data_IF_464918864363
#
_entry.id   IF_464918864363
#
_cell.length_a   1.000
_cell.length_b   1.000
_cell.length_c   1.000
_cell.angle_alpha   90.00
_cell.angle_beta   90.00
_cell.angle_gamma   90.00
#
_symmetry.space_group_name_H-M   'P 1'
#
loop_
_entity.id
_entity.type
_entity.pdbx_description
1 polymer ?
#
# COMPACT_ATOMS: atom_id res chain seq x y z
N UNK A 1 77.20 -52.66 -32.04
CA UNK A 1 76.52 -53.25 -30.85
C UNK A 1 75.20 -53.15 -31.25
N UNK A 2 74.43 -54.27 -31.35
CA UNK A 2 73.15 -54.16 -31.40
C UNK A 2 71.84 -53.89 -30.50
N UNK A 3 72.47 -54.27 -28.84
CA UNK A 3 71.96 -54.30 -27.69
C UNK A 3 71.73 -53.02 -27.29
N UNK A 4 72.90 -51.58 -27.85
CA UNK A 4 72.95 -50.36 -27.05
C UNK A 4 71.43 -49.61 -28.59
N UNK A 5 71.55 -49.87 -29.51
CA UNK A 5 70.29 -49.52 -30.32
C UNK A 5 69.27 -49.91 -29.80
N UNK A 6 68.80 -51.54 -29.85
CA UNK A 6 67.18 -51.84 -29.27
C UNK A 6 67.04 -50.79 -28.07
N UNK A 7 68.10 -50.36 -26.71
CA UNK A 7 67.70 -49.73 -25.65
C UNK A 7 67.36 -48.31 -26.43
N UNK A 8 67.77 -47.85 -26.76
CA UNK A 8 67.92 -46.25 -27.57
C UNK A 8 66.44 -46.19 -28.52
N UNK A 9 66.12 -47.01 -28.69
CA UNK A 9 64.83 -47.08 -29.48
C UNK A 9 63.57 -47.63 -28.47
N UNK A 10 63.87 -48.50 -27.57
CA UNK A 10 62.55 -48.50 -26.46
C UNK A 10 62.95 -46.73 -25.58
N UNK A 11 63.87 -46.32 -25.48
CA UNK A 11 63.59 -45.16 -24.60
C UNK A 11 62.85 -43.80 -25.41
N UNK A 12 63.03 -43.67 -26.40
CA UNK A 12 62.43 -43.18 -27.42
C UNK A 12 61.22 -43.41 -27.84
N UNK A 13 60.38 -44.31 -27.83
CA UNK A 13 59.44 -44.87 -27.57
C UNK A 13 58.85 -44.31 -26.23
N UNK A 14 59.32 -44.76 -25.36
CA UNK A 14 59.06 -44.08 -23.55
C UNK A 14 59.14 -42.55 -23.80
N UNK A 15 59.66 -42.34 -24.29
CA UNK A 15 59.53 -40.46 -24.09
C UNK A 15 58.63 -39.73 -24.95
N UNK A 16 58.57 -40.64 -26.27
CA UNK A 16 57.07 -40.19 -27.14
C UNK A 16 55.84 -40.53 -26.23
N UNK A 17 55.70 -41.55 -25.30
CA UNK A 17 54.81 -42.21 -24.75
C UNK A 17 54.15 -41.15 -23.35
N UNK A 18 55.60 -40.45 -23.00
CA UNK A 18 55.39 -39.52 -21.60
C UNK A 18 55.30 -38.18 -22.64
N UNK A 19 55.44 -37.20 -23.47
CA UNK A 19 55.68 -36.81 -23.97
C UNK A 19 53.77 -36.65 -24.50
N UNK A 20 53.77 -37.47 -25.23
CA UNK A 20 51.57 -37.33 -25.05
C UNK A 20 50.87 -37.30 -23.81
N UNK A 21 51.45 -37.66 -22.57
CA UNK A 21 50.68 -38.00 -21.36
C UNK A 21 51.00 -36.79 -20.68
N UNK A 22 51.79 -36.18 -20.75
CA UNK A 22 52.31 -34.66 -20.73
C UNK A 22 51.35 -33.45 -20.95
N UNK A 23 51.20 -33.68 -22.51
CA UNK A 23 50.68 -32.98 -23.45
C UNK A 23 48.76 -33.12 -22.59
N UNK A 24 48.67 -34.40 -22.57
CA UNK A 24 46.91 -34.65 -22.26
C UNK A 24 46.90 -34.19 -20.78
N UNK A 25 48.04 -34.28 -20.17
CA UNK A 25 47.97 -33.37 -18.33
C UNK A 25 47.42 -31.85 -18.89
N UNK A 26 48.38 -30.92 -19.59
CA UNK A 26 48.00 -29.77 -19.74
C UNK A 26 46.82 -29.44 -20.36
N UNK A 27 46.30 -30.11 -21.24
CA UNK A 27 44.85 -30.01 -21.67
C UNK A 27 43.77 -30.05 -20.44
N UNK A 28 43.84 -31.11 -19.85
CA UNK A 28 42.96 -31.24 -18.86
C UNK A 28 43.14 -30.01 -17.62
N UNK A 29 44.59 -29.45 -17.24
CA UNK A 29 44.86 -28.42 -16.41
C UNK A 29 43.99 -27.46 -16.90
N UNK A 30 44.11 -27.07 -18.62
CA UNK A 30 43.24 -26.03 -19.06
C UNK A 30 42.02 -26.03 -18.75
N UNK A 31 41.68 -27.20 -18.91
CA UNK A 31 40.05 -27.25 -18.80
C UNK A 31 39.68 -27.52 -17.28
N UNK A 32 40.40 -27.75 -16.39
CA UNK A 32 39.87 -27.51 -15.28
C UNK A 32 40.34 -25.93 -14.40
N UNK A 33 40.99 -25.20 -15.05
CA UNK A 33 41.51 -24.33 -14.34
C UNK A 33 40.20 -22.95 -15.74
N UNK A 34 39.75 -23.32 -16.74
CA UNK A 34 38.39 -23.12 -16.83
C UNK A 34 37.32 -22.58 -16.34
N UNK A 35 37.28 -24.49 -16.12
CA UNK A 35 36.18 -24.69 -14.88
C UNK A 35 35.76 -23.94 -13.69
N UNK A 36 37.09 -23.55 -13.17
CA UNK A 36 37.61 -22.91 -11.56
C UNK A 36 36.82 -21.26 -12.29
N UNK A 37 37.46 -20.84 -13.16
CA UNK A 37 37.37 -19.01 -13.38
C UNK A 37 35.55 -19.05 -13.40
N UNK A 38 34.64 -19.97 -14.12
CA UNK A 38 33.49 -19.85 -14.65
C UNK A 38 32.57 -20.57 -13.12
N UNK A 39 32.57 -20.56 -12.31
CA UNK A 39 32.55 -21.37 -11.30
C UNK A 39 32.73 -20.16 -10.16
N UNK A 40 33.94 -19.24 -10.10
CA UNK A 40 34.26 -18.35 -9.47
C UNK A 40 33.42 -17.05 -9.71
N UNK A 41 33.08 -17.05 -10.93
CA UNK A 41 32.14 -15.52 -11.53
C UNK A 41 30.98 -16.32 -11.47
N UNK A 42 30.29 -17.07 -11.03
CA UNK A 42 29.10 -17.49 -10.83
C UNK A 42 29.07 -17.40 -9.30
N UNK A 43 29.65 -17.89 -8.70
CA UNK A 43 29.78 -17.37 -7.25
C UNK A 43 29.51 -16.00 -6.79
N UNK A 44 30.19 -15.27 -7.57
CA UNK A 44 30.36 -13.93 -7.04
C UNK A 44 29.14 -13.18 -7.79
N UNK A 45 28.50 -13.68 -8.73
CA UNK A 45 26.70 -13.27 -9.10
C UNK A 45 25.84 -13.65 -8.02
N UNK A 46 25.81 -14.82 -7.63
CA UNK A 46 24.88 -15.31 -6.62
C UNK A 46 24.99 -14.37 -4.93
N UNK A 47 26.69 -14.44 -4.75
CA UNK A 47 26.66 -13.82 -3.90
C UNK A 47 26.26 -11.88 -3.77
N UNK A 48 26.46 -11.92 -4.80
CA UNK A 48 25.73 -10.18 -4.93
C UNK A 48 24.25 -9.96 -5.11
N UNK A 49 23.39 -10.86 -6.21
CA UNK A 49 22.51 -11.14 -6.15
C UNK A 49 21.63 -11.78 -4.80
N UNK A 50 22.06 -12.58 -3.59
CA UNK A 50 21.84 -12.95 -1.91
C UNK A 50 21.91 -11.27 -1.46
N UNK A 51 23.13 -10.74 -2.11
CA UNK A 51 23.02 -9.48 -0.78
C UNK A 51 21.89 -8.56 -0.39
N UNK A 52 21.47 -8.68 -1.99
CA UNK A 52 20.38 -7.68 -2.59
C UNK A 52 18.72 -8.09 -2.29
N UNK A 53 18.58 -9.72 -2.20
CA UNK A 53 17.77 -10.29 -1.89
C UNK A 53 17.70 -10.01 -0.39
N UNK A 54 18.84 -9.96 -0.01
CA UNK A 54 18.97 -9.58 2.10
C UNK A 54 18.14 -8.19 2.25
N UNK A 55 18.92 -7.16 1.84
CA UNK A 55 18.38 -5.94 1.79
C UNK A 55 16.70 -5.85 1.49
N UNK A 56 16.40 -6.16 0.44
CA UNK A 56 14.86 -6.71 0.32
C UNK A 56 14.40 -7.20 0.98
N UNK A 57 14.49 -8.36 1.84
CA UNK A 57 13.85 -9.06 3.00
C UNK A 57 13.80 -7.83 3.83
N UNK A 58 15.07 -7.20 4.37
CA UNK A 58 15.50 -6.51 5.64
C UNK A 58 14.24 -5.23 5.57
N UNK A 59 13.90 -4.43 3.77
CA UNK A 59 13.37 -3.15 3.84
C UNK A 59 11.55 -3.96 3.90
N UNK A 60 11.22 -5.12 3.54
CA UNK A 60 9.82 -5.55 4.07
C UNK A 60 9.75 -5.86 5.76
N UNK A 61 10.76 -6.35 6.18
CA UNK A 61 10.45 -6.38 7.29
C UNK A 61 10.45 -5.27 8.00
N UNK A 62 10.84 -4.12 7.51
CA UNK A 62 11.06 -2.93 8.60
C UNK A 62 9.26 -2.23 8.08
N UNK A 63 9.08 -2.44 6.89
CA UNK A 63 7.90 -2.10 6.79
C UNK A 63 6.77 -2.54 7.54
N UNK A 64 6.67 -4.29 7.61
CA UNK A 64 5.78 -5.12 8.01
C UNK A 64 5.91 -4.23 10.12
N UNK A 65 6.83 -3.95 10.16
CA UNK A 65 6.99 -4.05 12.15
C UNK A 65 6.18 -2.49 12.19
N UNK A 66 7.29 -1.16 10.70
CA UNK A 66 5.93 -0.25 11.31
C UNK A 66 4.82 -0.29 10.77
N UNK A 67 3.88 -0.66 9.83
CA UNK A 67 2.41 -1.39 9.70
C UNK A 67 2.01 -2.08 10.56
N UNK A 68 2.50 -3.27 11.27
CA UNK A 68 1.96 -3.87 12.32
C UNK A 68 1.95 -2.77 13.94
N UNK A 69 2.63 -1.57 14.00
CA UNK A 69 2.64 -0.42 15.21
C UNK A 69 1.76 0.48 14.96
N UNK A 70 1.50 1.07 13.27
CA UNK A 70 0.40 1.75 13.12
C UNK A 70 -0.99 0.93 12.95
N UNK A 71 -0.81 0.12 12.74
CA UNK A 71 -2.41 -0.81 13.45
C UNK A 71 -2.57 -1.17 14.32
N UNK A 72 -1.47 -1.29 15.22
CA UNK A 72 -1.72 -1.43 16.97
C UNK A 72 -2.07 0.12 17.44
N UNK A 73 -1.50 1.51 16.84
CA UNK A 73 -1.83 2.43 17.21
C UNK A 73 -3.38 2.76 16.80
N UNK A 74 -3.63 2.28 15.57
CA UNK A 74 -5.20 2.89 15.24
C UNK A 74 -6.21 2.02 15.80
N UNK A 75 -5.90 0.59 16.59
CA UNK A 75 -6.64 -0.36 16.94
C UNK A 75 -7.25 0.54 18.72
N UNK A 76 -6.03 0.93 19.19
CA UNK A 76 -5.93 1.25 20.46
C UNK A 76 -7.22 2.77 20.71
N UNK A 77 -6.48 2.85 19.17
CA UNK A 77 -7.67 4.93 18.99
C UNK A 77 -8.93 4.00 18.58
N UNK A 78 -9.30 2.97 18.42
CA UNK A 78 -10.45 2.31 17.82
C UNK A 78 -11.19 1.92 18.66
N UNK A 79 -10.81 1.42 19.73
CA UNK A 79 -11.28 0.54 21.12
C UNK A 79 -12.08 2.12 22.11
N UNK A 80 -10.45 3.29 22.48
CA UNK A 80 -11.09 4.11 22.72
C UNK A 80 -12.77 5.05 22.32
N UNK A 81 -12.64 4.86 20.82
CA UNK A 81 -13.55 5.09 19.82
C UNK A 81 -14.84 4.63 19.96
N UNK A 82 -14.65 3.11 20.15
CA UNK A 82 -15.85 1.65 20.25
C UNK A 82 -16.28 2.61 22.00
N UNK A 83 -16.04 2.97 22.35
CA UNK A 83 -16.59 3.24 24.31
C UNK A 83 -17.41 4.78 23.69
N UNK A 84 -16.67 5.45 22.92
CA UNK A 84 -17.58 7.15 22.82
C UNK A 84 -18.40 6.39 21.85
N UNK A 85 -18.30 5.74 20.33
CA UNK A 85 -19.54 5.59 19.67
C UNK A 85 -20.14 4.70 19.89
N UNK A 86 -20.20 3.84 21.21
CA UNK A 86 -21.71 3.69 21.74
C UNK A 86 -22.15 4.28 22.57
N UNK A 87 -21.75 5.47 23.03
CA UNK A 87 -22.45 7.02 23.90
C UNK A 87 -22.86 7.71 22.86
N UNK A 88 -22.54 7.34 21.65
CA UNK A 88 -22.70 8.62 20.31
C UNK A 88 -24.02 7.81 19.58
N UNK A 89 -24.70 6.58 20.07
CA UNK A 89 -25.89 5.85 18.95
C UNK A 89 -27.14 6.62 19.54
N UNK A 90 -27.31 7.55 18.86
CA UNK A 90 -28.61 8.11 18.68
C UNK A 90 -28.63 9.34 17.89
N UNK A 91 -27.06 9.97 17.43
CA UNK A 91 -27.07 11.11 16.70
C UNK A 91 -26.78 10.83 15.86
N UNK A 92 -26.85 11.14 14.44
CA UNK A 92 -26.55 11.36 13.19
C UNK A 92 -25.20 12.59 12.80
N UNK A 93 -25.72 13.50 13.88
CA UNK A 93 -24.85 14.83 13.52
C UNK A 93 -23.71 14.48 14.46
N UNK A 94 -23.26 14.07 15.64
CA UNK A 94 -22.32 13.36 16.36
C UNK A 94 -21.70 12.44 15.57
N UNK A 95 -22.12 11.38 14.64
CA UNK A 95 -21.45 10.77 14.07
C UNK A 95 -20.42 11.50 13.05
N UNK A 96 -21.20 12.45 12.52
CA UNK A 96 -20.48 13.73 11.15
C UNK A 96 -18.82 13.98 11.73
N UNK A 97 -19.84 14.21 12.85
CA UNK A 97 -18.31 15.60 13.11
C UNK A 97 -17.09 14.93 13.90
N UNK A 98 -17.40 13.29 14.74
CA UNK A 98 -16.49 12.39 14.91
C UNK A 98 -15.87 12.26 13.70
N UNK A 99 -16.23 11.28 12.72
CA UNK A 99 -15.41 11.43 11.83
C UNK A 99 -15.06 12.55 10.78
N UNK A 100 -14.80 13.54 11.16
CA UNK A 100 -14.33 14.94 10.72
C UNK A 100 -13.02 15.24 11.60
N UNK A 101 -13.44 15.03 12.97
CA UNK A 101 -12.11 15.04 14.42
C UNK A 101 -11.35 14.30 14.41
N UNK A 102 -11.52 12.90 14.00
CA UNK A 102 -10.68 11.77 13.91
C UNK A 102 -9.83 11.73 12.58
N UNK A 103 -10.02 12.44 11.19
CA UNK A 103 -9.84 12.56 10.14
C UNK A 103 -8.49 13.91 10.64
N UNK A 104 -8.66 14.98 11.32
CA UNK A 104 -7.93 15.83 11.50
C UNK A 104 -6.94 15.17 12.65
N UNK A 105 -7.24 14.44 13.84
CA UNK A 105 -6.61 13.98 14.60
C UNK A 105 -5.55 13.27 14.27
N UNK A 106 -5.64 12.07 12.75
CA UNK A 106 -4.86 11.46 12.04
C UNK A 106 -4.23 12.26 11.29
N UNK A 107 -4.17 13.37 10.57
CA UNK A 107 -3.38 14.05 9.96
C UNK A 107 -2.37 14.40 10.81
N UNK A 108 -2.41 15.09 12.06
CA UNK A 108 -1.65 15.50 13.32
C UNK A 108 -0.73 14.62 13.63
N UNK A 109 -1.11 13.42 13.94
CA UNK A 109 -0.31 12.74 14.01
C UNK A 109 0.31 12.46 13.46
N UNK A 110 0.66 11.78 11.91
CA UNK A 110 1.26 11.88 11.13
C UNK A 110 2.06 12.72 10.58
N UNK A 111 2.08 14.02 11.60
CA UNK A 111 2.85 14.73 11.43
C UNK A 111 2.65 16.60 10.24
N UNK A 112 1.56 16.29 9.98
CA UNK A 112 0.82 16.88 9.08
C UNK A 112 -0.14 18.21 10.44
N UNK A 113 0.34 19.99 9.78
CA UNK A 113 -0.19 20.87 10.53
C UNK A 113 -1.41 21.16 9.72
N UNK A 114 -2.32 21.46 10.42
CA UNK A 114 -3.39 22.83 10.11
C UNK A 114 -3.04 24.06 9.30
N UNK A 115 -3.85 24.27 8.45
CA UNK A 115 -3.60 25.86 7.68
C UNK A 115 -1.57 26.20 6.85
N UNK A 116 -1.21 24.61 7.18
CA UNK A 116 0.34 24.75 6.08
C UNK A 116 0.06 23.16 5.01
N UNK A 117 -0.34 22.19 5.77
CA UNK A 117 -0.51 20.88 5.17
C UNK A 117 -2.16 20.48 4.54
N UNK A 118 -3.16 21.06 5.38
CA UNK A 118 -4.09 20.75 5.38
C UNK A 118 -5.33 22.12 5.71
N UNK A 119 -6.54 22.11 5.53
CA UNK A 119 -7.38 22.91 5.70
C UNK A 119 -8.95 22.45 6.33
N UNK A 120 -9.66 22.73 7.18
CA UNK A 120 -10.88 22.04 7.80
C UNK A 120 -11.77 22.88 7.51
N UNK A 121 -12.71 22.38 6.97
CA UNK A 121 -13.92 22.85 6.43
C UNK A 121 -14.39 24.24 5.54
N UNK A 122 -13.06 24.57 5.07
CA UNK A 122 -12.98 25.51 3.76
C UNK A 122 -13.96 25.36 3.16
N UNK A 123 -15.27 26.41 2.74
CA UNK A 123 -16.39 25.96 1.68
C UNK A 123 -16.41 27.54 1.13
N UNK A 124 -16.95 27.14 -0.15
CA UNK A 124 -17.24 27.88 -1.20
C UNK A 124 -18.89 27.79 -1.19
N UNK A 125 -18.71 29.07 -2.06
CA UNK A 125 -20.59 29.25 -2.40
C UNK A 125 -20.36 29.89 -3.75
N UNK A 126 -21.62 29.48 -4.78
CA UNK A 126 -21.51 30.12 -6.01
C UNK A 126 -22.77 30.69 -6.11
N UNK A 127 -23.08 31.68 -6.92
CA UNK A 127 -23.87 32.43 -6.54
C UNK A 127 -24.90 32.80 -8.25
N UNK A 128 -25.91 32.69 -8.55
CA UNK A 128 -26.58 33.42 -9.13
C UNK A 128 -25.94 34.90 -9.91
N UNK A 129 -25.30 35.57 -10.48
CA UNK A 129 -24.70 36.88 -10.69
C UNK A 129 -25.76 37.99 -10.88
N UNK A 130 -26.90 37.14 -11.84
CA UNK A 130 -28.03 38.07 -12.17
C UNK A 130 -29.24 38.27 -10.68
N UNK A 131 -29.51 37.46 -10.11
CA UNK A 131 -30.48 37.33 -8.91
C UNK A 131 -29.76 37.27 -6.93
N UNK A 132 -28.84 37.04 -7.26
CA UNK A 132 -27.82 36.97 -6.30
C UNK A 132 -28.26 35.43 -5.16
N UNK A 133 -29.27 35.01 -6.41
CA UNK A 133 -29.52 33.59 -5.74
C UNK A 133 -28.55 32.32 -5.63
N UNK A 134 -28.49 31.84 -4.11
CA UNK A 134 -27.42 30.55 -4.29
C UNK A 134 -27.61 29.50 -5.01
N UNK A 135 -26.52 29.17 -6.08
CA UNK A 135 -27.00 27.83 -7.15
C UNK A 135 -26.05 27.01 -6.26
N UNK A 136 -24.80 26.62 -5.76
CA UNK A 136 -24.05 25.87 -5.31
C UNK A 136 -23.52 26.52 -4.18
N UNK A 137 -23.43 25.10 -3.06
CA UNK A 137 -22.22 25.53 -1.90
C UNK A 137 -21.25 23.81 -1.90
N UNK A 138 -20.35 24.25 -1.23
CA UNK A 138 -19.59 23.06 -0.55
C UNK A 138 -18.80 23.52 -0.02
N UNK A 139 -18.78 22.17 1.03
CA UNK A 139 -17.77 22.67 2.01
C UNK A 139 -16.84 20.91 2.72
N UNK A 140 -16.04 20.92 2.14
CA UNK A 140 -15.05 19.29 1.86
C UNK A 140 -14.72 19.72 3.70
N UNK A 141 -14.79 18.84 4.06
CA UNK A 141 -14.67 18.29 5.50
C UNK A 141 -12.98 18.74 5.89
N UNK A 142 -12.11 18.07 4.72
CA UNK A 142 -10.40 18.73 4.85
C UNK A 142 -10.00 18.74 3.35
N UNK A 143 -9.59 19.96 2.91
CA UNK A 143 -8.40 20.04 1.66
C UNK A 143 -7.05 19.90 2.25
N UNK A 144 -6.51 18.63 1.59
CA UNK A 144 -5.10 18.64 2.05
C UNK A 144 -3.87 19.48 0.56
N UNK A 145 -2.88 20.53 0.97
CA UNK A 145 -1.72 20.97 0.25
C UNK A 145 -1.21 20.08 -0.26
N UNK A 146 -1.35 19.30 -1.57
CA UNK A 146 0.15 18.64 -1.95
C UNK A 146 1.05 19.47 -2.21
N UNK A 147 1.10 20.46 -2.94
CA UNK A 147 1.91 21.50 -3.14
C UNK A 147 1.32 22.75 -3.27
N UNK A 148 1.84 24.19 -3.39
CA UNK A 148 1.80 25.65 -3.41
C UNK A 148 -0.04 25.82 -4.18
N UNK A 149 0.02 24.96 -5.43
CA UNK A 149 -0.72 25.30 -5.93
C UNK A 149 -1.83 23.59 -6.16
N UNK A 150 -1.13 22.83 -5.56
CA UNK A 150 -2.32 21.83 -6.56
C UNK A 150 -2.87 20.90 -4.39
N UNK A 151 -3.83 20.69 -4.50
CA UNK A 151 -5.20 20.62 -3.84
C UNK A 151 -5.87 19.56 -3.71
N UNK A 152 -5.94 18.23 -2.65
CA UNK A 152 -7.10 17.20 -2.67
C UNK A 152 -8.31 17.36 -1.66
N UNK A 153 -9.15 17.08 -2.14
CA UNK A 153 -10.10 16.86 -1.41
C UNK A 153 -10.16 15.85 -0.25
N UNK A 154 -10.70 15.46 0.70
CA UNK A 154 -10.91 14.59 1.77
C UNK A 154 -12.27 14.77 2.78
N UNK A 155 -13.48 14.08 2.51
CA UNK A 155 -14.25 13.57 2.74
C UNK A 155 -14.62 12.71 3.55
N UNK A 156 -15.11 12.96 5.07
CA UNK A 156 -15.04 11.92 5.99
C UNK A 156 -16.41 11.66 5.93
N UNK A 157 -16.85 10.46 6.08
CA UNK A 157 -17.99 9.53 5.97
C UNK A 157 -18.04 8.00 6.93
N UNK A 158 -19.13 8.88 7.61
CA UNK A 158 -19.52 7.37 9.15
C UNK A 158 -20.94 7.07 8.97
N UNK A 159 -20.94 6.21 8.13
CA UNK A 159 -22.45 5.33 8.74
C UNK A 159 -22.57 4.54 9.19
N UNK A 160 -22.51 4.45 10.65
CA UNK A 160 -22.52 3.37 11.79
C UNK A 160 -23.40 2.45 11.73
N UNK A 161 -24.52 3.47 11.69
CA UNK A 161 -25.55 2.29 12.64
C UNK A 161 -26.34 1.29 11.51
N UNK A 162 -26.23 0.86 10.25
CA UNK A 162 -26.61 0.16 9.72
C UNK A 162 -25.25 -1.31 9.86
N UNK A 163 -24.04 -0.75 10.12
CA UNK A 163 -23.37 -1.64 10.38
C UNK A 163 -23.30 -2.06 11.84
N UNK A 164 -23.80 -1.20 12.41
CA UNK A 164 -23.57 -1.55 14.06
C UNK A 164 -24.74 -2.44 14.10
N UNK A 165 -25.97 -2.55 13.38
CA UNK A 165 -27.23 -3.22 13.72
C UNK A 165 -26.62 -4.47 13.18
N UNK A 166 -25.74 -4.56 11.83
CA UNK A 166 -25.41 -5.99 11.21
C UNK A 166 -24.53 -6.42 12.20
N UNK A 167 -23.20 -5.85 13.21
CA UNK A 167 -22.55 -6.54 13.87
C UNK A 167 -23.43 -7.04 15.70
N UNK A 168 -24.57 -6.28 15.69
CA UNK A 168 -25.32 -6.94 16.89
C UNK A 168 -26.65 -7.86 16.51
N UNK A 169 -26.66 -7.71 15.21
CA UNK A 169 -27.62 -8.98 14.96
C UNK A 169 -27.17 -10.08 14.82
N UNK A 170 -27.26 -11.28 16.10
CA UNK A 170 -26.93 -12.52 16.27
C UNK A 170 -27.54 -13.63 15.75
N UNK A 171 -29.12 -13.44 16.08
CA UNK A 171 -30.01 -14.35 15.96
C UNK A 171 -30.72 -14.72 14.52
N UNK A 172 -31.01 -13.59 13.78
CA UNK A 172 -31.51 -13.73 12.55
C UNK A 172 -30.36 -13.49 11.06
N UNK A 173 -30.29 -14.19 10.70
CA UNK A 173 -29.01 -13.85 9.63
C UNK A 173 -30.07 -13.06 8.07
N UNK A 174 -31.33 -13.26 8.19
CA UNK A 174 -31.53 -12.74 7.38
C UNK A 174 -31.57 -11.33 7.18
N UNK A 175 -31.87 -10.93 8.70
CA UNK A 175 -32.19 -9.21 9.25
C UNK A 175 -30.68 -8.74 9.39
N UNK A 176 -29.57 -9.60 9.49
CA UNK A 176 -28.09 -9.53 9.51
C UNK A 176 -27.88 -8.87 7.93
N UNK A 177 -27.76 -9.96 6.89
CA UNK A 177 -27.79 -9.42 5.89
C UNK A 177 -28.60 -8.20 5.18
N UNK A 178 -29.38 -7.89 5.66
CA UNK A 178 -29.91 -6.50 5.32
C UNK A 178 -29.85 -5.52 5.93
N UNK A 179 -29.08 -5.66 7.31
CA UNK A 179 -28.56 -4.30 7.75
C UNK A 179 -27.08 -4.32 6.47
N UNK A 180 -26.15 -5.38 6.25
CA UNK A 180 -24.95 -4.73 5.49
C UNK A 180 -25.23 -4.60 3.94
N UNK A 181 -26.06 -4.96 3.24
CA UNK A 181 -26.46 -4.50 2.32
C UNK A 181 -27.01 -3.01 2.23
N UNK A 182 -27.80 -2.68 3.34
CA UNK A 182 -28.26 -1.31 4.01
C UNK A 182 -26.51 -0.21 4.09
N UNK A 183 -25.95 -0.79 4.66
CA UNK A 183 -24.64 -0.30 5.07
C UNK A 183 -23.56 -0.01 3.94
N UNK A 184 -23.96 -1.31 2.73
CA UNK A 184 -23.06 -1.34 1.56
C UNK A 184 -23.56 0.04 0.65
N UNK A 185 -24.93 0.04 0.49
CA UNK A 185 -25.74 0.81 -0.18
C UNK A 185 -25.75 2.56 0.41
N UNK A 186 -25.28 2.76 1.46
CA UNK A 186 -24.96 4.12 2.15
C UNK A 186 -23.70 4.14 1.54
N UNK A 187 -22.33 3.40 1.83
CA UNK A 187 -21.48 3.42 1.13
C UNK A 187 -21.38 4.00 -0.25
N UNK A 188 -22.19 3.35 -1.07
CA UNK A 188 -22.47 3.71 -2.36
C UNK A 188 -22.70 4.80 -2.97
N UNK A 189 -23.97 5.24 -2.35
CA UNK A 189 -24.72 6.39 -2.49
C UNK A 189 -23.38 7.61 -1.95
N UNK A 190 -22.94 7.41 -1.40
CA UNK A 190 -22.00 8.40 -0.74
C UNK A 190 -20.53 8.69 -1.80
N UNK A 191 -20.37 7.28 -2.10
CA UNK A 191 -19.14 8.03 -3.47
C UNK A 191 -20.02 8.30 -4.40
N UNK A 192 -21.29 7.92 -5.02
CA UNK A 192 -21.87 8.64 -6.05
C UNK A 192 -22.09 9.64 -6.41
N UNK A 193 -22.34 10.59 -4.42
CA UNK A 193 -22.61 11.79 -4.37
C UNK A 193 -21.58 12.67 -4.70
N UNK A 194 -20.27 12.28 -4.01
CA UNK A 194 -18.91 12.61 -4.14
C UNK A 194 -18.37 12.93 -5.73
N UNK A 195 -18.96 11.71 -6.15
CA UNK A 195 -18.43 11.96 -7.54
C UNK A 195 -18.79 12.70 -8.52
N UNK A 196 -20.32 13.12 -8.24
CA UNK A 196 -21.20 14.36 -8.54
C UNK A 196 -20.54 15.33 -8.36
N UNK A 197 -20.08 16.34 -6.57
CA UNK A 197 -19.92 16.93 -6.76
C UNK A 197 -18.07 17.68 -7.44
N UNK A 198 -18.63 19.06 -8.03
CA UNK A 198 -17.38 19.45 -8.64
C UNK A 198 -16.50 20.50 -8.33
N UNK A 199 -16.03 19.83 -6.75
CA UNK A 199 -15.15 20.67 -6.09
C UNK A 199 -14.26 21.99 -7.35
N UNK A 200 -13.84 21.17 -7.86
CA UNK A 200 -12.80 21.61 -9.26
C UNK A 200 -13.30 23.19 -9.76
N UNK A 201 -14.62 23.49 -9.57
CA UNK A 201 -15.31 24.41 -10.24
C UNK A 201 -16.21 25.17 -9.21
N UNK A 202 -16.11 24.77 -7.73
CA UNK A 202 -16.49 25.72 -7.21
C UNK A 202 -15.32 26.24 -5.80
N UNK A 203 -14.54 25.37 -5.63
CA UNK A 203 -13.27 26.21 -4.98
C UNK A 203 -12.52 26.50 -6.13
N UNK A 204 -12.24 27.96 -5.23
CA UNK A 204 -10.99 29.01 -6.17
C UNK A 204 -9.52 28.57 -5.87
N UNK A 205 -8.93 27.23 -6.17
CA UNK A 205 -8.54 26.19 -5.76
C UNK A 205 -7.80 25.51 -6.83
N UNK A 206 -6.88 25.00 -7.34
CA UNK A 206 -6.43 23.87 -8.55
C UNK A 206 -6.66 22.73 -7.62
N UNK A 207 -7.55 21.80 -7.62
CA UNK A 207 -8.14 20.87 -6.78
C UNK A 207 -8.25 19.53 -7.90
N UNK A 208 -7.59 18.83 -7.70
CA UNK A 208 -7.37 17.53 -7.98
C UNK A 208 -9.34 16.79 -8.33
N UNK A 209 -9.01 16.08 -9.74
CA UNK A 209 -10.17 15.51 -9.96
C UNK A 209 -11.29 14.38 -9.04
N UNK A 210 -10.31 13.72 -8.36
CA UNK A 210 -10.26 12.48 -7.58
C UNK A 210 -11.11 13.45 -6.30
N UNK A 211 -11.72 12.62 -5.56
CA UNK A 211 -12.11 13.01 -3.87
C UNK A 211 -11.80 12.23 -3.54
N UNK A 212 -11.00 11.97 -2.17
CA UNK A 212 -10.55 11.11 -1.03
C UNK A 212 -11.39 10.58 0.09
N UNK A 213 -12.25 9.30 -0.25
CA UNK A 213 -13.50 9.51 0.98
C UNK A 213 -12.62 8.78 2.08
N UNK A 214 -12.86 9.22 3.42
CA UNK A 214 -12.12 8.59 4.62
C UNK A 214 -13.44 7.86 4.97
N UNK A 215 -12.71 6.36 5.80
CA UNK A 215 -13.98 5.82 6.18
C UNK A 215 -13.15 5.76 7.23
N UNK A 216 -13.63 5.78 8.18
CA UNK A 216 -12.83 5.61 10.19
C UNK A 216 -12.66 4.03 10.67
N UNK A 217 -13.71 3.12 10.11
CA UNK A 217 -14.30 2.05 10.82
C UNK A 217 -13.34 1.22 9.39
N UNK A 218 -11.82 0.54 9.44
CA UNK A 218 -12.28 -0.37 8.96
C UNK A 218 -12.81 -1.58 8.75
N UNK A 219 -13.27 -2.04 10.00
CA UNK A 219 -13.91 -3.19 9.86
C UNK A 219 -15.18 -2.87 9.09
N UNK A 220 -15.95 -1.81 9.19
CA UNK A 220 -16.93 -1.67 8.69
C UNK A 220 -16.35 -1.85 6.95
N UNK A 221 -15.11 -1.37 6.46
CA UNK A 221 -15.07 -0.83 5.14
C UNK A 221 -14.99 -2.24 4.55
N UNK A 222 -13.97 -3.54 5.21
CA UNK A 222 -13.92 -4.78 4.64
C UNK A 222 -14.72 -5.23 4.98
N UNK A 223 -15.72 -5.06 5.60
CA UNK A 223 -17.25 -5.37 5.41
C UNK A 223 -18.13 -5.68 3.89
N UNK A 224 -17.97 -4.60 3.60
CA UNK A 224 -18.50 -4.08 2.49
C UNK A 224 -17.56 -4.50 0.80
N UNK A 225 -16.49 -4.44 1.35
CA UNK A 225 -15.65 -4.68 -0.06
C UNK A 225 -15.50 -6.05 0.03
N UNK A 226 -15.89 -6.56 0.39
CA UNK A 226 -15.99 -8.68 0.77
C UNK A 226 -17.18 -9.00 0.16
N UNK A 227 -18.08 -8.77 0.39
CA UNK A 227 -19.60 -8.45 -0.15
C UNK A 227 -20.28 -7.96 -1.38
N UNK A 228 -19.18 -6.74 -1.84
CA UNK A 228 -19.39 -5.87 -3.07
C UNK A 228 -18.26 -5.36 -3.22
N UNK A 229 -17.85 -6.72 -4.09
CA UNK A 229 -16.33 -5.75 -4.91
C UNK A 229 -15.89 -5.00 -6.15
N UNK A 230 -17.00 -4.23 -6.17
CA UNK A 230 -17.68 -3.10 -7.43
C UNK A 230 -17.45 -2.07 -6.75
N UNK A 231 -17.20 -1.77 -4.83
CA UNK A 231 -16.42 -1.18 -4.36
C UNK A 231 -15.50 -0.54 -4.55
N UNK A 232 -14.58 -2.21 -4.96
CA UNK A 232 -12.92 -1.75 -4.81
C UNK A 232 -12.41 -0.88 -6.16
#
# INVERSE_FOLDING_TARGET
NLVDRSALEEKAILNTKLEGQIAAFHKEVALLNKAKDEIGSTLKLERENAKEQLKTINNVEKWRVNTERDVKKYEEYVNDTKNFVDKLTGNVKYQGDFGEKLLVKLLEIHGLSINTDFTVQEGSKVYNQVNDELLQSVRPDVIMNLSKNDHVVVDSKVSLIDWKNFVNEKNDEKTRKSHLKKHISAIDKHITTLSGRNYQKILDKNVFPSVILFIPFVPAYLAAIEEDTELM
#
